data_IF_143744183924
#
_entry.id   IF_143744183924
#
_cell.length_a   1.000
_cell.length_b   1.000
_cell.length_c   1.000
_cell.angle_alpha   90.00
_cell.angle_beta   90.00
_cell.angle_gamma   90.00
#
_symmetry.space_group_name_H-M   'P 1'
#
loop_
_entity.id
_entity.type
_entity.pdbx_description
1 polymer ?
#
# COMPACT_ATOMS: atom_id res chain seq x y z
N UNK A 1 7.20 0.03 -2.74
CA UNK A 1 7.97 1.15 -3.02
C UNK A 1 7.42 2.17 -2.99
N UNK A 2 6.12 2.36 -2.58
CA UNK A 2 4.97 3.19 -1.64
C UNK A 2 5.63 3.99 -0.47
N UNK A 3 6.58 2.67 0.01
CA UNK A 3 6.85 3.48 1.82
C UNK A 3 8.25 2.89 1.63
N UNK A 4 8.67 3.05 0.75
CA UNK A 4 10.20 2.57 0.80
C UNK A 4 10.75 3.63 1.69
N UNK A 5 12.04 3.53 2.84
CA UNK A 5 12.29 4.17 3.76
C UNK A 5 11.57 4.90 4.96
N UNK A 6 10.46 4.30 4.84
CA UNK A 6 9.24 4.37 5.82
C UNK A 6 9.22 3.50 7.03
N UNK A 7 8.68 3.79 8.16
CA UNK A 7 8.48 2.83 8.97
C UNK A 7 7.83 1.37 9.28
N UNK A 8 8.18 0.05 10.11
CA UNK A 8 7.64 -0.88 9.58
C UNK A 8 5.95 -0.75 9.78
N UNK A 9 5.36 0.83 10.60
CA UNK A 9 4.13 0.93 10.46
C UNK A 9 3.42 1.72 9.15
N UNK A 10 4.38 2.61 8.53
CA UNK A 10 4.27 3.56 7.02
C UNK A 10 4.09 2.05 5.86
N UNK A 11 4.65 1.41 6.36
CA UNK A 11 4.50 0.06 5.12
C UNK A 11 3.48 -0.77 5.64
N UNK A 12 3.01 -1.11 6.89
CA UNK A 12 2.03 -1.66 7.30
C UNK A 12 0.98 -1.42 6.65
N UNK A 13 0.66 0.41 6.64
CA UNK A 13 -0.84 0.78 6.64
C UNK A 13 -0.98 1.03 4.82
N UNK A 14 0.36 1.16 4.22
CA UNK A 14 -0.08 0.54 2.44
C UNK A 14 -0.55 -0.92 2.49
N UNK A 15 -0.06 -1.72 3.36
CA UNK A 15 -0.45 -3.14 3.22
C UNK A 15 -1.90 -3.20 3.64
N UNK A 16 -2.26 -2.39 4.27
CA UNK A 16 -3.29 -2.60 5.03
C UNK A 16 -4.74 -1.62 4.04
N UNK A 17 -4.29 -0.81 3.40
CA UNK A 17 -4.86 -0.11 1.97
C UNK A 17 -5.16 -1.34 0.99
N UNK A 18 -3.79 -2.13 0.92
CA UNK A 18 -4.46 -3.25 -0.12
C UNK A 18 -5.47 -4.12 0.56
N UNK A 19 -5.45 -4.72 1.23
CA UNK A 19 -6.48 -5.47 2.07
C UNK A 19 -7.79 -5.11 2.16
N UNK A 20 -7.70 -3.56 2.37
CA UNK A 20 -9.32 -2.79 2.30
C UNK A 20 -9.47 -2.75 1.15
N UNK A 21 -8.89 -2.32 0.31
CA UNK A 21 -9.49 -2.25 -1.29
C UNK A 21 -10.04 -3.48 -1.67
N UNK A 22 -9.17 -4.74 -1.78
CA UNK A 22 -9.66 -5.88 -2.36
C UNK A 22 -11.05 -6.19 -1.92
N UNK A 23 -11.15 -6.08 -0.07
CA UNK A 23 -12.06 -6.16 0.76
C UNK A 23 -13.55 -5.82 0.24
N UNK A 24 -13.26 -4.50 -0.36
CA UNK A 24 -14.60 -3.34 -0.86
C UNK A 24 -15.00 -3.70 -2.24
N UNK A 25 -14.19 -4.78 -2.82
CA UNK A 25 -14.37 -5.12 -4.32
C UNK A 25 -15.31 -4.50 -5.23
N UNK A 26 -14.05 -3.17 -5.39
CA UNK A 26 -14.46 -2.60 -6.49
C UNK A 26 -13.79 -2.26 -7.35
N UNK A 27 -14.56 -2.01 -8.89
CA UNK A 27 -13.70 -2.16 -9.90
C UNK A 27 -12.72 -1.35 -10.64
N UNK A 28 -12.80 -0.43 -10.05
CA UNK A 28 -11.74 0.92 -10.31
C UNK A 28 -10.70 0.40 -8.96
N UNK A 29 -10.64 -0.26 -8.18
CA UNK A 29 -9.62 -0.83 -7.59
C UNK A 29 -8.73 -1.96 -7.80
N UNK A 30 -9.48 -2.91 -9.23
CA UNK A 30 -8.98 -3.78 -9.23
C UNK A 30 -9.96 -5.35 -8.79
N UNK A 31 -10.73 -5.19 -8.01
CA UNK A 31 -12.04 -5.71 -7.48
C UNK A 31 -11.60 -6.80 -6.59
N UNK A 32 -11.81 -7.90 -6.06
CA UNK A 32 -11.64 -8.70 -5.02
C UNK A 32 -10.73 -9.19 -4.19
N UNK A 33 -9.62 -9.21 -5.49
CA UNK A 33 -7.98 -9.99 -5.55
C UNK A 33 -7.09 -8.60 -5.34
N UNK A 34 -6.43 -9.32 -3.82
CA UNK A 34 -4.61 -8.53 -3.88
C UNK A 34 -4.43 -8.68 -5.08
N UNK A 35 -4.05 -9.16 -6.15
CA UNK A 35 -3.02 -9.42 -7.35
C UNK A 35 -3.79 -8.49 -8.58
N UNK A 36 -4.81 -8.41 -8.31
CA UNK A 36 -5.51 -7.66 -9.41
C UNK A 36 -5.68 -6.09 -8.44
N UNK A 37 -6.01 -6.22 -7.55
CA UNK A 37 -5.70 -4.38 -6.75
C UNK A 37 -4.14 -3.88 -7.17
N UNK A 38 -3.14 -4.72 -7.04
CA UNK A 38 -1.56 -4.56 -7.21
C UNK A 38 -1.36 -4.21 -8.88
N UNK A 39 -1.99 -4.75 -9.39
CA UNK A 39 -1.69 -4.84 -11.03
C UNK A 39 -3.10 -3.78 -11.61
N UNK A 40 -3.66 -3.31 -10.73
CA UNK A 40 -4.75 -1.97 -11.88
C UNK A 40 -3.77 -0.57 -12.13
N UNK A 41 -4.11 -0.16 -13.20
CA UNK A 41 -3.39 0.75 -14.05
C UNK A 41 -3.61 2.10 -12.93
N UNK A 42 -2.69 2.43 -12.36
CA UNK A 42 -2.53 3.79 -11.72
C UNK A 42 -2.44 3.93 -10.03
N UNK A 43 -2.65 2.31 -9.73
CA UNK A 43 -2.77 2.16 -7.98
C UNK A 43 -1.36 2.01 -7.22
N UNK A 44 -0.39 1.37 -7.86
CA UNK A 44 0.79 1.66 -7.35
C UNK A 44 2.19 1.84 -8.35
N UNK A 45 2.71 2.57 -8.13
CA UNK A 45 4.22 3.36 -9.50
C UNK A 45 4.50 2.29 -9.53
N UNK A 46 5.19 1.31 -8.09
CA UNK A 46 5.65 -0.45 -8.98
C UNK A 46 5.31 -1.07 -9.80
N UNK A 47 4.28 -0.80 -10.46
CA UNK A 47 3.26 -1.88 -11.55
C UNK A 47 3.06 -0.73 -12.38
N UNK A 48 3.44 0.55 -12.61
CA UNK A 48 3.19 1.33 -13.66
C UNK A 48 3.97 2.11 -14.54
N UNK A 49 5.48 2.07 -13.49
CA UNK A 49 6.34 2.31 -13.91
C UNK A 49 7.70 0.46 -14.35
N UNK A 50 7.83 0.32 -15.35
CA UNK A 50 8.86 -0.87 -15.37
C UNK A 50 10.10 -0.31 -15.23
N UNK A 51 10.84 0.83 -14.99
CA UNK A 51 12.26 0.91 -14.67
C UNK A 51 12.87 0.67 -13.77
N UNK A 52 11.81 -0.30 -12.38
CA UNK A 52 12.54 -0.30 -11.34
C UNK A 52 12.76 -1.81 -10.97
N UNK A 53 14.39 -2.17 -11.29
CA UNK A 53 14.79 -2.99 -11.12
C UNK A 53 14.85 -3.80 -9.57
N UNK A 54 13.76 -3.95 -8.95
CA UNK A 54 13.53 -4.75 -8.12
C UNK A 54 14.65 -5.62 -7.09
N UNK A 55 15.63 -5.39 -6.45
CA UNK A 55 16.69 -6.22 -6.21
C UNK A 55 16.06 -7.04 -4.81
N UNK A 56 15.38 -8.63 -5.18
CA UNK A 56 14.65 -9.15 -4.33
C UNK A 56 15.70 -9.56 -3.10
N UNK A 57 16.58 -9.56 -3.42
CA UNK A 57 17.71 -10.20 -2.22
C UNK A 57 18.31 -9.28 -1.13
N UNK A 58 18.05 -7.92 -1.66
CA UNK A 58 18.47 -6.72 -0.54
C UNK A 58 17.51 -6.94 0.73
N UNK A 59 18.43 -6.55 1.81
CA UNK A 59 17.32 -6.23 2.94
C UNK A 59 16.30 -5.42 3.08
N UNK A 60 16.50 -4.75 2.37
CA UNK A 60 14.48 -3.69 2.37
C UNK A 60 13.72 -4.72 1.90
N UNK A 61 13.92 -5.23 0.76
CA UNK A 61 12.89 -6.73 0.23
C UNK A 61 12.58 -7.12 1.63
N UNK A 62 13.79 -7.88 1.91
CA UNK A 62 13.38 -8.75 2.84
C UNK A 62 12.10 -8.08 4.38
N UNK A 63 12.81 -7.38 4.23
CA UNK A 63 11.97 -6.23 5.53
C UNK A 63 10.67 -6.09 5.59
N UNK A 64 9.96 -5.35 4.18
CA UNK A 64 9.05 -5.12 3.02
C UNK A 64 8.38 -6.71 3.55
N UNK A 65 9.01 -7.66 2.87
CA UNK A 65 8.20 -9.15 2.55
C UNK A 65 7.83 -9.66 3.99
N UNK A 66 8.58 -9.15 5.11
CA UNK A 66 8.12 -9.68 6.47
C UNK A 66 7.00 -9.24 7.18
N UNK A 67 6.84 -7.39 6.71
CA UNK A 67 5.70 -6.74 7.48
C UNK A 67 4.80 -7.01 6.56
N UNK A 68 4.96 -7.55 5.35
CA UNK A 68 2.99 -7.97 4.51
C UNK A 68 3.06 -9.70 5.51
N UNK A 69 4.04 -10.18 5.25
CA UNK A 69 3.39 -11.61 6.08
C UNK A 69 3.41 -11.11 7.32
N UNK A 70 3.62 -10.41 8.23
CA UNK A 70 2.78 -9.94 9.62
C UNK A 70 1.70 -9.28 9.88
N UNK A 71 1.67 -8.55 8.59
CA UNK A 71 -0.17 -8.01 8.77
C UNK A 71 -0.87 -9.11 8.26
N UNK A 72 -0.61 -9.58 7.23
CA UNK A 72 -1.31 -10.75 6.64
C UNK A 72 -1.75 -12.12 7.37
N UNK A 73 -0.59 -12.86 8.16
CA UNK A 73 -0.69 -13.91 8.84
C UNK A 73 -1.03 -13.51 9.94
N UNK A 74 -0.60 -12.65 10.84
CA UNK A 74 -0.72 -12.14 12.28
C UNK A 74 -1.47 -11.09 12.79
N UNK A 75 -1.92 -10.34 11.90
CA UNK A 75 -2.74 -8.88 12.32
C UNK A 75 -1.67 -7.95 13.24
N UNK A 76 -0.75 -7.86 12.19
CA UNK A 76 0.47 -7.20 13.22
C UNK A 76 0.53 -5.76 12.97
N UNK A 77 0.62 -4.63 13.82
CA UNK A 77 0.29 -3.48 14.06
C UNK A 77 -1.24 -2.80 14.59
N UNK A 78 -2.27 -3.58 14.44
CA UNK A 78 -3.57 -3.82 14.42
C UNK A 78 -4.28 -2.73 13.15
N UNK A 79 -5.29 -2.42 12.41
CA UNK A 79 -5.63 -1.60 11.67
C UNK A 79 -5.66 -0.55 11.93
N UNK A 80 -4.23 0.17 11.86
CA UNK A 80 -3.53 1.88 11.64
C UNK A 80 -4.41 2.55 11.21
N UNK A 81 -5.11 1.95 10.10
CA UNK A 81 -5.97 3.35 9.63
C UNK A 81 -7.32 3.18 9.27
N UNK A 82 -7.69 2.10 10.55
CA UNK A 82 -9.63 2.50 10.59
C UNK A 82 -10.49 1.99 9.22
N UNK A 83 -9.54 0.97 8.60
CA UNK A 83 -10.36 0.91 6.71
C UNK A 83 -9.86 1.91 6.07
N UNK A 84 -8.82 2.58 6.38
CA UNK A 84 -8.75 3.62 4.95
C UNK A 84 -8.75 2.82 3.53
N UNK A 85 -8.79 3.03 2.82
CA UNK A 85 -8.46 3.12 1.13
C UNK A 85 -8.10 3.71 0.30
N UNK A 86 -7.12 4.85 0.95
CA UNK A 86 -6.35 5.98 0.54
C UNK A 86 -5.36 6.21 1.05
N UNK A 87 -4.29 6.73 0.44
CA UNK A 87 -2.94 7.58 1.70
C UNK A 87 -2.35 8.53 0.36
N UNK A 88 -1.62 9.31 0.85
CA UNK A 88 -1.13 10.25 0.21
C UNK A 88 0.44 11.07 0.45
N UNK A 89 1.02 11.20 -0.16
CA UNK A 89 2.26 11.91 0.31
C UNK A 89 2.32 13.10 0.26
N UNK A 90 2.02 14.04 1.26
CA UNK A 90 1.96 15.80 1.15
C UNK A 90 2.55 16.46 0.60
N UNK A 91 3.94 15.90 1.21
CA UNK A 91 5.02 16.91 0.69
C UNK A 91 5.56 16.58 -0.85
N UNK A 92 5.09 15.29 -1.58
CA UNK A 92 5.15 15.04 -2.60
C UNK A 92 4.12 15.95 -3.44
N UNK A 93 2.78 15.46 -3.33
CA UNK A 93 1.60 15.74 -3.92
C UNK A 93 0.73 16.57 -3.70
N UNK A 94 1.41 17.51 -2.54
CA UNK A 94 0.12 18.57 -1.90
C UNK A 94 -0.84 17.71 -0.61
N UNK A 95 -2.25 18.61 -0.69
CA UNK A 95 -3.30 18.34 -0.32
C UNK A 95 -4.46 18.10 -1.52
N UNK A 96 -4.65 16.92 -2.05
CA UNK A 96 -5.71 16.64 -3.07
C UNK A 96 -6.91 17.62 -2.23
N UNK A 97 -7.73 17.44 -2.87
CA UNK A 97 -9.07 18.08 -2.79
C UNK A 97 -9.95 17.22 -1.63
N UNK A 98 -9.90 15.86 -2.29
CA UNK A 98 -10.57 14.46 -1.55
C UNK A 98 -9.80 14.43 -0.10
N UNK A 99 -8.57 14.79 0.41
CA UNK A 99 -7.93 15.08 1.79
C UNK A 99 -9.09 16.55 2.86
N UNK A 100 -9.54 17.31 2.48
CA UNK A 100 -10.18 18.48 2.74
C UNK A 100 -10.71 18.28 4.21
N UNK A 101 -11.76 16.77 4.15
CA UNK A 101 -12.27 16.92 5.43
C UNK A 101 -11.50 15.37 6.47
N UNK A 102 -10.43 15.49 5.85
CA UNK A 102 -9.92 14.43 6.85
C UNK A 102 -8.68 14.94 8.03
N UNK A 103 -10.05 14.98 9.48
CA UNK A 103 -9.22 15.74 10.13
C UNK A 103 -8.95 14.63 11.54
#
# INVERSE_FOLDING_TARGET
MEARGESAEGQASVVYVIVTRSRLNRSYWGGNKIADVCKKGGQFECWNSPTNNIDTACEEYKNVEKVVKDVIYNGAYGHLDDGSDHFNNPDKEGYPTWTNNCA
#
